data_IF_945469774164
#
_entry.id   IF_945469774164
#
_cell.length_a   1.000
_cell.length_b   1.000
_cell.length_c   1.000
_cell.angle_alpha   90.00
_cell.angle_beta   90.00
_cell.angle_gamma   90.00
#
_symmetry.space_group_name_H-M   'P 1'
#
loop_
_entity.id
_entity.type
_entity.pdbx_description
1 polymer ?
#
# COMPACT_ATOMS: atom_id res chain seq x y z
N UNK A 1 23.91 -13.56 -34.27
CA UNK A 1 24.77 -12.57 -33.89
C UNK A 1 23.89 -12.62 -32.17
N UNK A 2 24.82 -12.53 -31.51
CA UNK A 2 24.28 -12.67 -29.88
C UNK A 2 23.63 -11.85 -29.05
N UNK A 3 23.29 -10.19 -30.01
CA UNK A 3 22.89 -9.28 -30.21
C UNK A 3 21.52 -9.57 -29.82
N UNK A 4 20.92 -10.09 -30.79
CA UNK A 4 19.84 -10.35 -31.73
C UNK A 4 18.45 -11.07 -30.51
N UNK A 5 19.12 -11.96 -29.42
CA UNK A 5 18.12 -12.04 -27.97
C UNK A 5 17.61 -11.23 -27.40
N UNK A 6 16.30 -10.45 -27.60
CA UNK A 6 15.56 -9.42 -26.71
C UNK A 6 14.52 -9.84 -25.87
N UNK A 7 14.53 -11.57 -25.26
CA UNK A 7 12.98 -11.64 -24.65
C UNK A 7 13.84 -12.56 -23.98
N UNK A 8 14.51 -13.33 -23.33
CA UNK A 8 15.23 -14.03 -22.57
C UNK A 8 15.24 -13.67 -21.48
N UNK A 9 16.17 -11.95 -21.30
CA UNK A 9 16.09 -11.34 -19.85
C UNK A 9 14.65 -10.78 -19.52
N UNK A 10 13.96 -10.19 -20.54
CA UNK A 10 12.51 -10.24 -19.96
C UNK A 10 11.55 -11.34 -19.22
N UNK A 11 11.68 -12.17 -19.89
CA UNK A 11 10.66 -13.52 -19.21
C UNK A 11 11.39 -13.62 -17.75
N UNK A 12 12.87 -13.98 -17.76
CA UNK A 12 13.61 -14.16 -16.50
C UNK A 12 13.53 -13.24 -15.60
N UNK A 13 13.39 -11.63 -15.87
CA UNK A 13 12.85 -11.07 -15.15
C UNK A 13 11.25 -11.04 -14.32
N UNK A 14 10.42 -11.06 -15.41
CA UNK A 14 8.78 -11.16 -15.59
C UNK A 14 8.28 -12.55 -14.07
N UNK A 15 9.35 -13.61 -14.62
CA UNK A 15 8.89 -15.04 -14.19
C UNK A 15 9.69 -14.97 -12.73
N UNK A 16 10.37 -14.49 -12.08
CA UNK A 16 11.21 -13.80 -11.08
C UNK A 16 10.10 -13.17 -9.71
N UNK A 17 9.47 -12.40 -10.46
CA UNK A 17 8.17 -11.51 -9.63
C UNK A 17 7.50 -12.26 -9.21
N UNK A 18 7.08 -11.99 -7.93
CA UNK A 18 5.83 -12.57 -7.14
C UNK A 18 4.57 -12.07 -7.77
N UNK A 19 3.40 -13.03 -7.56
CA UNK A 19 2.00 -12.47 -8.41
C UNK A 19 1.82 -11.13 -8.04
N UNK A 20 2.14 -10.29 -6.99
CA UNK A 20 1.82 -9.16 -6.63
C UNK A 20 2.60 -8.42 -7.68
N UNK A 21 3.64 -8.16 -7.62
CA UNK A 21 4.53 -7.55 -8.89
C UNK A 21 4.51 -7.67 -10.07
N UNK A 22 3.82 -8.67 -10.38
CA UNK A 22 3.74 -9.24 -11.68
C UNK A 22 2.40 -8.48 -11.94
N UNK A 23 1.32 -8.50 -11.23
CA UNK A 23 0.59 -7.78 -11.41
C UNK A 23 0.08 -5.96 -11.67
N UNK A 24 1.49 -5.67 -10.56
CA UNK A 24 1.69 -4.34 -10.58
C UNK A 24 2.37 -4.03 -11.88
N UNK A 25 3.22 -5.14 -12.78
CA UNK A 25 3.70 -4.49 -13.96
C UNK A 25 2.55 -4.93 -15.13
N UNK A 26 1.82 -5.30 -15.08
CA UNK A 26 0.50 -5.09 -15.99
C UNK A 26 0.24 -3.92 -15.77
N UNK A 27 -0.66 -3.50 -14.29
CA UNK A 27 -1.33 -2.84 -14.51
C UNK A 27 -0.43 -1.33 -14.28
N UNK A 28 0.92 -1.14 -14.32
CA UNK A 28 1.47 -0.21 -15.70
C UNK A 28 1.77 -0.53 -17.07
N UNK A 29 1.94 -1.14 -17.63
CA UNK A 29 2.02 -1.73 -18.99
C UNK A 29 0.18 -1.11 -19.50
N UNK A 30 -0.67 -1.91 -18.82
CA UNK A 30 -2.35 -1.00 -18.73
C UNK A 30 -2.12 0.79 -18.68
N UNK A 31 -2.12 1.22 -17.77
CA UNK A 31 -2.20 2.29 -17.57
C UNK A 31 -0.99 3.27 -18.48
N UNK A 32 -0.38 3.19 -18.93
CA UNK A 32 0.66 3.87 -20.08
C UNK A 32 0.28 3.84 -21.22
N UNK A 33 -0.14 2.30 -21.50
CA UNK A 33 -0.86 2.60 -22.73
C UNK A 33 -2.22 2.43 -22.93
N UNK A 34 -2.98 3.17 -22.05
CA UNK A 34 -4.24 3.32 -21.75
C UNK A 34 -4.14 5.16 -22.43
N UNK A 35 -2.81 5.53 -22.10
CA UNK A 35 -2.86 7.24 -22.56
C UNK A 35 -2.23 7.42 -23.75
N UNK A 36 -2.17 6.10 -24.91
CA UNK A 36 -1.46 6.18 -26.22
C UNK A 36 -2.66 5.96 -26.91
N UNK A 37 -2.52 7.36 -27.47
CA UNK A 37 -3.92 7.74 -28.35
C UNK A 37 -3.92 6.42 -29.81
N UNK A 38 -3.23 5.92 -30.19
CA UNK A 38 -3.05 5.43 -31.55
C UNK A 38 -3.23 3.91 -30.89
N UNK A 39 -4.16 3.15 -31.58
CA UNK A 39 -4.31 1.60 -31.51
C UNK A 39 -3.08 0.83 -31.72
N UNK A 40 -2.72 0.79 -33.07
CA UNK A 40 -1.51 0.47 -33.98
C UNK A 40 -0.51 0.19 -32.99
N UNK A 41 -0.15 1.26 -32.11
CA UNK A 41 1.01 1.58 -30.95
C UNK A 41 0.61 0.46 -29.75
N UNK A 42 -0.29 0.83 -29.00
CA UNK A 42 -0.49 -0.53 -28.38
C UNK A 42 -0.39 -1.90 -28.50
N UNK A 43 -1.39 -2.47 -30.08
CA UNK A 43 -1.61 -3.74 -30.36
C UNK A 43 -0.07 -4.24 -30.29
N UNK A 44 0.83 -3.24 -31.12
CA UNK A 44 2.31 -3.69 -31.42
C UNK A 44 3.20 -4.00 -30.19
N UNK A 45 2.91 -3.06 -29.01
CA UNK A 45 3.42 -3.38 -27.39
C UNK A 45 3.32 -4.73 -26.76
N UNK A 46 1.72 -4.88 -27.14
CA UNK A 46 1.65 -5.69 -26.33
C UNK A 46 1.53 -7.55 -27.19
N UNK A 47 1.59 -7.13 -28.41
CA UNK A 47 2.77 -7.80 -29.53
C UNK A 47 3.51 -8.75 -29.20
N UNK A 48 4.80 -7.66 -28.71
CA UNK A 48 5.95 -7.44 -28.50
C UNK A 48 6.01 -8.36 -26.67
N UNK A 49 5.02 -8.01 -26.08
CA UNK A 49 5.34 -8.41 -24.54
C UNK A 49 4.71 -10.02 -24.45
N UNK A 50 4.40 -10.33 -25.70
CA UNK A 50 4.06 -11.98 -25.77
C UNK A 50 4.99 -12.62 -25.81
N UNK A 51 5.71 -12.06 -26.61
CA UNK A 51 7.30 -12.52 -27.10
C UNK A 51 8.14 -12.83 -25.36
N UNK A 52 7.74 -11.98 -24.22
CA UNK A 52 7.93 -11.91 -22.98
C UNK A 52 7.37 -13.31 -22.56
N UNK A 53 6.13 -12.87 -22.00
CA UNK A 53 5.24 -13.68 -21.49
C UNK A 53 3.80 -13.71 -22.01
N UNK A 54 3.02 -14.57 -22.40
CA UNK A 54 1.74 -14.96 -22.92
C UNK A 54 0.44 -14.13 -21.95
N UNK A 55 0.83 -14.41 -20.46
CA UNK A 55 -0.28 -14.47 -19.38
C UNK A 55 -0.28 -13.10 -19.07
N UNK A 56 1.18 -12.37 -18.99
CA UNK A 56 1.20 -10.81 -18.95
C UNK A 56 0.37 -9.97 -20.11
N UNK A 57 1.11 -10.32 -21.53
CA UNK A 57 0.43 -9.54 -22.81
C UNK A 57 -1.42 -10.25 -22.72
N UNK A 58 -1.90 -11.60 -22.28
CA UNK A 58 -3.09 -11.21 -22.12
C UNK A 58 -4.21 -10.25 -21.37
N UNK A 59 -2.61 -10.32 -20.04
CA UNK A 59 -3.55 -9.73 -18.52
C UNK A 59 -3.66 -7.88 -19.66
N UNK A 60 -2.92 -7.48 -19.93
CA UNK A 60 -2.59 -6.38 -19.93
C UNK A 60 -3.57 -5.92 -21.80
N UNK A 61 -3.88 -6.53 -22.52
CA UNK A 61 -4.93 -6.82 -23.72
C UNK A 61 -6.11 -6.83 -23.35
N UNK A 62 -6.83 -7.61 -22.30
CA UNK A 62 -7.80 -7.44 -21.13
C UNK A 62 -8.14 -6.17 -21.04
N UNK A 63 -7.16 -5.55 -19.97
CA UNK A 63 -7.05 -4.29 -19.62
C UNK A 63 -7.35 -3.19 -20.37
N UNK A 64 -6.92 -3.12 -21.54
CA UNK A 64 -7.00 -2.36 -22.48
C UNK A 64 -8.36 -2.34 -23.62
N UNK A 65 -8.95 -3.81 -23.16
CA UNK A 65 -10.38 -3.67 -23.92
C UNK A 65 -9.69 -4.37 -25.32
N UNK A 66 -9.28 -5.19 -25.96
CA UNK A 66 -8.59 -5.58 -26.95
C UNK A 66 -9.72 -6.74 -27.11
N UNK A 67 -10.44 -6.99 -28.23
CA UNK A 67 -11.26 -8.54 -28.62
C UNK A 67 -10.02 -9.48 -28.11
N UNK A 68 -9.49 -9.41 -28.84
CA UNK A 68 -8.22 -10.42 -29.22
C UNK A 68 -6.81 -9.94 -28.64
N UNK A 69 -5.94 -11.05 -28.21
CA UNK A 69 -4.78 -11.09 -28.49
C UNK A 69 -3.62 -10.98 -29.28
N UNK A 70 -3.23 -10.24 -29.63
CA UNK A 70 -2.51 -9.88 -30.56
C UNK A 70 -1.67 -10.91 -31.07
N UNK A 71 -1.52 -11.68 -32.44
CA UNK A 71 -0.03 -12.33 -32.72
C UNK A 71 1.10 -11.69 -31.95
N UNK A 72 1.82 -12.66 -31.74
CA UNK A 72 3.45 -12.54 -31.40
C UNK A 72 3.93 -12.05 -32.23
N UNK A 73 4.50 -10.91 -31.61
CA UNK A 73 5.59 -9.77 -32.90
C UNK A 73 7.14 -11.07 -33.88
N UNK A 74 7.29 -10.67 -35.00
CA UNK A 74 8.38 -11.76 -35.03
C UNK A 74 9.29 -11.07 -34.34
N UNK A 75 10.43 -12.18 -33.76
CA UNK A 75 11.65 -12.56 -33.37
C UNK A 75 12.66 -12.17 -33.96
N UNK A 76 13.40 -11.32 -33.81
CA UNK A 76 14.82 -11.14 -34.64
C UNK A 76 15.58 -12.12 -34.80
N UNK A 77 15.63 -13.47 -33.65
CA UNK A 77 16.25 -14.45 -33.44
C UNK A 77 14.86 -15.68 -33.56
N UNK A 78 14.97 -16.48 -34.74
CA UNK A 78 13.72 -17.63 -33.65
C UNK A 78 14.22 -18.48 -33.12
N UNK A 79 15.66 -18.90 -32.91
CA UNK A 79 15.73 -20.29 -32.24
C UNK A 79 16.78 -19.25 -31.13
N UNK A 80 16.54 -19.00 -29.90
CA UNK A 80 17.32 -18.51 -29.10
C UNK A 80 18.02 -19.49 -28.05
N UNK A 81 19.42 -19.37 -27.29
CA UNK A 81 19.85 -20.47 -27.07
C UNK A 81 18.76 -20.45 -25.41
N UNK A 82 18.80 -22.40 -24.96
CA UNK A 82 17.72 -22.21 -23.77
C UNK A 82 18.86 -21.60 -22.51
N UNK A 83 17.58 -20.76 -21.40
CA UNK A 83 18.31 -19.93 -20.66
C UNK A 83 18.64 -21.12 -19.32
N UNK A 84 20.03 -21.04 -19.23
CA UNK A 84 20.52 -22.08 -17.75
C UNK A 84 19.45 -21.27 -16.14
N UNK A 85 18.95 -20.25 -16.53
CA UNK A 85 17.72 -19.44 -15.36
C UNK A 85 17.00 -19.27 -15.54
N UNK A 86 15.64 -19.97 -15.03
CA UNK A 86 14.19 -19.45 -15.54
C UNK A 86 13.63 -18.39 -14.61
N UNK A 87 14.28 -18.82 -13.22
CA UNK A 87 13.58 -17.99 -12.04
C UNK A 87 15.02 -17.46 -11.49
N UNK A 88 14.95 -15.75 -11.22
CA UNK A 88 16.29 -15.57 -9.78
C UNK A 88 15.50 -14.67 -8.75
N UNK A 89 15.28 -15.35 -7.51
CA UNK A 89 14.19 -14.59 -6.42
C UNK A 89 14.94 -13.21 -6.37
N UNK A 90 16.34 -12.81 -6.75
CA UNK A 90 16.99 -11.21 -6.42
C UNK A 90 16.16 -10.51 -7.43
N UNK A 91 15.65 -10.88 -8.63
CA UNK A 91 15.14 -9.65 -9.01
C UNK A 91 13.74 -9.38 -8.55
N UNK A 92 13.54 -9.78 -7.69
CA UNK A 92 11.67 -9.55 -6.96
C UNK A 92 12.27 -8.64 -5.77
N UNK A 93 11.49 -7.54 -5.10
CA UNK A 93 12.05 -6.58 -4.45
C UNK A 93 11.03 -7.51 -3.07
N UNK A 94 9.81 -8.40 -3.45
CA UNK A 94 8.93 -9.02 -2.16
C UNK A 94 9.80 -10.67 -1.94
N UNK A 95 10.56 -10.83 -2.63
CA UNK A 95 11.69 -11.95 -2.29
C UNK A 95 12.97 -11.75 -1.40
N UNK A 96 12.98 -10.53 -1.40
CA UNK A 96 14.13 -9.78 -0.22
C UNK A 96 13.80 -8.36 -0.14
N UNK A 97 12.71 -8.27 1.23
CA UNK A 97 12.38 -7.44 1.52
C UNK A 97 13.48 -6.60 2.51
N UNK A 98 14.51 -7.18 2.79
CA UNK A 98 15.40 -6.09 3.41
C UNK A 98 15.47 -6.66 5.09
N UNK A 99 16.40 -6.47 5.87
CA UNK A 99 16.14 -6.90 7.40
C UNK A 99 14.53 -6.12 7.89
N UNK A 100 13.83 -5.60 6.99
CA UNK A 100 12.78 -4.80 7.82
C UNK A 100 12.83 -4.14 8.72
N UNK A 101 13.70 -3.38 8.73
CA UNK A 101 14.24 -2.13 9.83
C UNK A 101 13.11 -1.24 8.77
N UNK A 102 12.45 -0.16 10.55
CA UNK A 102 11.64 0.93 10.31
C UNK A 102 12.06 2.28 10.55
N UNK A 103 13.48 2.32 10.74
CA UNK A 103 14.36 3.55 11.21
C UNK A 103 13.92 4.40 9.46
N UNK A 104 13.39 5.60 9.77
CA UNK A 104 13.47 7.16 8.89
C UNK A 104 12.06 6.44 8.03
N UNK A 105 11.48 5.54 8.66
CA UNK A 105 9.72 5.20 8.14
C UNK A 105 8.91 6.51 8.95
N UNK A 106 7.74 7.36 8.18
CA UNK A 106 6.99 8.14 9.13
C UNK A 106 5.18 7.63 9.42
N UNK A 107 5.05 7.97 10.30
CA UNK A 107 3.99 7.37 11.15
C UNK A 107 2.63 8.51 11.34
N UNK A 108 1.77 8.90 10.92
CA UNK A 108 0.53 9.78 11.12
C UNK A 108 0.13 9.24 12.39
N UNK A 109 -0.08 9.87 13.61
CA UNK A 109 -1.33 9.85 14.65
C UNK A 109 -2.03 10.91 14.93
N UNK A 110 -3.11 10.06 14.23
CA UNK A 110 -4.45 11.16 14.23
C UNK A 110 -4.93 11.74 15.35
N UNK A 111 -5.09 12.63 15.40
CA UNK A 111 -5.82 13.46 16.92
C UNK A 111 -6.52 14.37 16.55
N UNK A 112 -7.60 14.86 17.54
CA UNK A 112 -8.38 15.79 17.60
C UNK A 112 -8.61 15.89 19.32
N UNK A 113 -9.29 17.14 19.54
CA UNK A 113 -9.50 17.56 20.83
C UNK A 113 -10.70 16.33 21.78
N UNK A 114 -10.28 16.37 22.71
CA UNK A 114 -10.45 15.22 23.49
C UNK A 114 -10.09 13.73 23.16
N UNK A 115 -9.01 13.46 22.26
CA UNK A 115 -8.21 12.47 22.29
C UNK A 115 -7.41 11.96 23.63
N UNK A 116 -7.49 10.49 23.72
CA UNK A 116 -6.75 9.64 24.42
C UNK A 116 -5.39 10.08 24.67
N UNK A 117 -4.68 10.73 25.14
CA UNK A 117 -3.35 11.54 25.13
C UNK A 117 -2.53 10.29 25.76
N UNK A 118 -2.78 10.19 26.33
CA UNK A 118 -1.68 9.29 26.92
C UNK A 118 -1.16 8.09 26.18
N UNK A 119 -1.96 7.05 25.26
CA UNK A 119 -1.65 6.38 24.58
C UNK A 119 -1.09 6.60 23.41
N UNK A 120 -1.31 8.24 23.00
CA UNK A 120 -0.40 8.50 21.22
C UNK A 120 0.98 9.02 22.29
N UNK A 121 1.15 9.67 23.22
CA UNK A 121 2.30 9.72 23.71
C UNK A 121 3.32 8.10 23.55
N UNK A 122 2.45 7.42 24.67
CA UNK A 122 2.81 6.13 24.32
C UNK A 122 3.21 5.04 23.31
N UNK A 123 2.65 5.38 21.93
CA UNK A 123 2.85 5.55 20.82
C UNK A 123 4.33 5.76 20.14
N UNK A 124 3.70 7.03 19.89
CA UNK A 124 4.98 8.24 19.52
C UNK A 124 6.27 7.29 19.66
N UNK A 125 6.60 7.34 21.44
CA UNK A 125 7.74 6.97 22.26
C UNK A 125 7.92 5.32 21.63
N UNK A 126 7.39 4.46 21.47
CA UNK A 126 7.90 3.15 20.85
C UNK A 126 8.20 3.29 20.19
N UNK A 127 7.40 3.94 18.62
CA UNK A 127 7.79 3.98 17.46
C UNK A 127 9.28 4.64 17.12
N UNK A 128 9.29 5.95 18.02
CA UNK A 128 10.52 6.25 17.94
C UNK A 128 11.95 5.16 18.91
N UNK A 129 11.50 4.84 19.55
CA UNK A 129 12.73 3.84 20.58
C UNK A 129 13.28 2.85 18.70
N UNK A 130 12.39 2.47 17.75
CA UNK A 130 12.31 2.04 16.18
C UNK A 130 13.09 2.79 15.59
N UNK A 131 13.55 4.20 15.79
CA UNK A 131 14.11 4.72 14.72
C UNK A 131 12.78 5.09 13.44
N UNK A 132 11.63 4.56 14.21
CA UNK A 132 10.76 5.84 13.47
C UNK A 132 10.03 6.94 13.39
N UNK A 133 10.05 7.82 12.72
CA UNK A 133 9.40 9.47 12.46
C UNK A 133 7.90 9.26 12.62
N UNK A 134 7.52 9.67 14.60
CA UNK A 134 6.11 9.60 14.68
C UNK A 134 5.43 10.71 14.43
N UNK A 135 4.97 11.29 13.85
CA UNK A 135 4.07 12.58 13.78
C UNK A 135 2.82 12.94 14.33
N UNK A 136 2.09 13.79 15.01
CA UNK A 136 0.89 14.15 15.62
C UNK A 136 0.38 14.94 14.61
N UNK A 137 -0.84 14.22 14.38
CA UNK A 137 -1.37 14.65 12.75
C UNK A 137 -2.87 15.24 13.04
N UNK A 138 -2.97 16.57 13.23
CA UNK A 138 -4.79 17.04 13.62
C UNK A 138 -5.50 17.48 12.51
N UNK A 139 -6.68 18.09 12.60
CA UNK A 139 -7.30 18.75 11.76
C UNK A 139 -6.41 20.38 11.44
N UNK A 140 -5.80 20.51 12.32
CA UNK A 140 -4.41 21.85 11.86
C UNK A 140 -3.83 21.59 13.03
N UNK A 141 -2.26 22.38 12.60
CA UNK A 141 -1.25 22.27 13.54
C UNK A 141 -1.54 23.23 15.14
N UNK A 142 -0.29 22.50 15.62
CA UNK A 142 -0.28 23.46 17.31
C UNK A 142 -1.30 22.85 18.23
N UNK A 143 -1.67 23.18 19.49
CA UNK A 143 -2.22 22.47 20.60
C UNK A 143 -3.43 22.02 20.30
N UNK A 144 -3.85 20.59 20.39
CA UNK A 144 -4.91 19.70 20.47
C UNK A 144 -5.05 19.37 21.89
N UNK A 145 -6.41 19.70 22.35
CA UNK A 145 -6.66 19.12 23.91
C UNK A 145 -7.02 17.92 23.92
N UNK A 146 -6.49 17.63 24.92
CA UNK A 146 -6.71 15.82 25.28
C UNK A 146 -7.88 15.37 25.74
N UNK A 147 -8.76 14.14 26.43
CA UNK A 147 -9.53 13.91 27.27
C UNK A 147 -9.38 14.35 28.69
N UNK A 148 -7.76 14.19 28.90
CA UNK A 148 -7.21 14.63 29.99
C UNK A 148 -6.96 16.27 30.66
N UNK A 149 -7.33 17.20 29.76
CA UNK A 149 -7.25 18.60 29.79
C UNK A 149 -5.99 18.95 29.73
N UNK A 150 -4.75 17.73 29.70
CA UNK A 150 -3.37 18.26 29.01
C UNK A 150 -3.27 18.63 27.44
N UNK A 151 -2.51 19.27 26.89
CA UNK A 151 -2.54 19.33 25.03
C UNK A 151 -1.74 18.21 24.63
N UNK A 152 -1.74 18.26 23.38
CA UNK A 152 -0.49 17.53 22.31
C UNK A 152 -0.29 18.31 21.45
N UNK A 153 0.77 18.75 20.78
CA UNK A 153 0.94 19.19 19.86
C UNK A 153 0.99 18.69 18.59
N UNK A 154 -0.08 19.80 17.68
CA UNK A 154 -0.19 18.91 16.25
C UNK A 154 1.10 19.22 15.90
N UNK A 155 2.24 18.53 15.11
CA UNK A 155 3.21 19.01 14.17
C UNK A 155 2.68 18.82 12.58
N UNK A 156 2.19 18.17 11.99
CA UNK A 156 1.20 18.27 10.71
C UNK A 156 -0.51 18.22 10.66
N UNK A 157 -0.79 18.91 9.80
CA UNK A 157 -2.60 18.38 9.19
C UNK A 157 -2.97 17.44 8.39
N UNK A 158 -4.00 17.14 8.06
CA UNK A 158 -4.34 16.53 7.43
C UNK A 158 -4.37 17.03 5.87
N UNK A 159 -4.39 18.15 6.26
CA UNK A 159 -4.54 19.13 4.83
C UNK A 159 -3.00 19.79 4.00
N UNK A 160 -2.16 19.81 4.79
CA UNK A 160 -0.55 20.11 4.71
C UNK A 160 -0.01 18.43 4.53
N UNK A 161 -0.21 17.76 5.20
CA UNK A 161 0.68 16.47 5.06
C UNK A 161 -0.34 15.30 4.69
N UNK A 162 -0.78 14.91 3.72
CA UNK A 162 -2.41 14.36 2.70
C UNK A 162 -1.49 12.70 3.45
N UNK A 163 -2.53 11.25 3.67
CA UNK A 163 -1.84 10.34 4.09
C UNK A 163 -1.34 9.39 3.35
N UNK A 164 -1.26 9.86 1.51
CA UNK A 164 0.34 9.40 1.02
C UNK A 164 1.65 9.53 1.54
N UNK A 165 1.87 10.48 2.28
CA UNK A 165 3.44 10.84 2.82
C UNK A 165 3.90 10.23 4.08
N UNK A 166 2.84 9.15 4.32
CA UNK A 166 3.25 8.70 5.73
C UNK A 166 3.47 6.78 5.24
N UNK A 167 3.73 6.24 6.12
CA UNK A 167 4.37 4.73 5.71
C UNK A 167 3.13 3.80 6.53
N UNK A 168 2.43 4.44 7.42
CA UNK A 168 1.50 4.01 8.17
C UNK A 168 0.63 4.59 9.08
N UNK A 169 -0.39 4.35 9.95
CA UNK A 169 -1.52 5.30 10.27
C UNK A 169 -1.57 4.50 11.51
N UNK A 170 -1.80 5.65 12.75
CA UNK A 170 -2.22 5.45 13.94
C UNK A 170 -3.62 6.22 14.16
N UNK A 171 -4.75 5.61 14.16
CA UNK A 171 -5.89 6.24 14.70
C UNK A 171 -6.61 6.04 16.71
N UNK A 172 -5.82 7.06 17.71
CA UNK A 172 -6.10 6.64 18.55
C UNK A 172 -7.57 6.93 19.53
N UNK A 173 -8.08 6.33 20.65
CA UNK A 173 -9.25 6.38 21.05
C UNK A 173 -9.40 8.08 21.34
N UNK A 174 -11.03 7.91 22.10
CA UNK A 174 -11.29 9.20 22.45
C UNK A 174 -12.67 9.61 21.51
N UNK A 175 -14.19 9.70 22.34
CA UNK A 175 -14.91 9.59 21.53
C UNK A 175 -15.66 10.81 21.36
N UNK A 176 -15.13 12.17 21.68
CA UNK A 176 -15.64 13.48 21.39
C UNK A 176 -13.92 13.89 19.98
N UNK A 177 -12.75 13.07 20.08
CA UNK A 177 -11.87 13.14 18.78
C UNK A 177 -12.44 12.33 17.91
N UNK A 178 -13.24 11.00 17.72
CA UNK A 178 -13.72 10.68 16.91
C UNK A 178 -14.65 10.97 16.29
N UNK A 179 -15.57 12.21 17.31
CA UNK A 179 -17.02 12.45 16.63
C UNK A 179 -16.22 14.02 15.74
N UNK A 180 -15.51 14.76 16.42
CA UNK A 180 -14.59 15.33 15.67
C UNK A 180 -14.32 15.77 14.44
N UNK A 181 -13.45 13.96 14.04
CA UNK A 181 -12.48 13.63 12.85
C UNK A 181 -13.97 13.08 12.09
N UNK A 182 -15.21 12.82 12.64
CA UNK A 182 -16.08 11.80 11.68
C UNK A 182 -16.80 13.17 11.08
N UNK A 183 -16.54 14.36 11.73
CA UNK A 183 -17.27 15.45 10.42
C UNK A 183 -15.90 16.41 9.37
N UNK A 184 -15.07 16.05 9.46
CA UNK A 184 -13.50 16.48 8.76
C UNK A 184 -13.69 15.39 7.53
N UNK A 185 -13.96 15.61 6.56
CA UNK A 185 -14.02 15.44 4.88
C UNK A 185 -12.28 14.46 5.09
N UNK A 186 -11.68 15.58 5.44
CA UNK A 186 -10.58 14.59 5.18
C UNK A 186 -9.84 13.40 5.92
N UNK A 187 -10.38 13.90 6.80
CA UNK A 187 -10.54 12.29 7.77
C UNK A 187 -10.33 11.21 6.68
N UNK A 188 -11.68 11.20 6.08
CA UNK A 188 -11.96 9.87 5.54
C UNK A 188 -11.16 9.47 4.01
N UNK A 189 -10.74 10.68 3.17
CA UNK A 189 -9.60 10.74 2.21
C UNK A 189 -8.13 9.77 2.51
N UNK A 190 -7.98 10.69 4.24
CA UNK A 190 -6.87 9.93 4.73
C UNK A 190 -6.44 8.65 4.90
N UNK A 191 -7.67 8.05 5.63
CA UNK A 191 -8.40 6.84 5.95
C UNK A 191 -8.26 5.89 4.88
N UNK A 192 -9.22 6.02 3.75
CA UNK A 192 -9.08 5.28 2.39
C UNK A 192 -8.15 5.42 1.62
N UNK A 193 -6.44 6.16 1.58
CA UNK A 193 -5.37 6.19 0.90
C UNK A 193 -4.72 5.21 1.53
N UNK A 194 -4.37 5.88 3.09
CA UNK A 194 -3.48 4.64 3.59
C UNK A 194 -4.10 3.09 3.51
N UNK A 195 -5.41 2.89 3.51
CA UNK A 195 -6.10 1.42 3.41
C UNK A 195 -5.51 1.19 2.30
N UNK A 196 -6.56 1.91 0.99
CA UNK A 196 -5.98 1.28 -0.63
C UNK A 196 -4.48 1.21 -0.76
N UNK A 197 -3.47 2.12 -0.25
CA UNK A 197 -2.14 1.53 -0.53
C UNK A 197 -1.44 0.77 0.54
N UNK A 198 -2.15 -0.19 0.90
CA UNK A 198 -2.45 -1.48 1.44
C UNK A 198 -0.97 -1.02 2.79
N UNK A 199 -1.31 -0.04 3.66
CA UNK A 199 -0.02 0.60 4.16
C UNK A 199 -0.97 0.33 6.43
N UNK A 200 0.29 0.01 7.22
CA UNK A 200 -0.74 -0.52 8.35
C UNK A 200 -1.24 0.40 8.65
N UNK A 201 -2.60 0.07 9.33
CA UNK A 201 -3.48 0.70 9.90
C UNK A 201 -3.79 0.46 11.06
N UNK A 202 -3.63 1.29 12.37
CA UNK A 202 -3.93 0.82 13.90
C UNK A 202 -5.37 1.72 13.94
N UNK A 203 -6.56 1.13 14.76
CA UNK A 203 -7.26 2.28 15.14
C UNK A 203 -7.63 1.48 16.54
N UNK A 204 -8.18 2.14 17.61
CA UNK A 204 -7.93 2.07 19.14
C UNK A 204 -9.24 2.33 19.49
N UNK A 205 -10.56 1.59 20.30
CA UNK A 205 -11.46 2.02 20.94
C UNK A 205 -12.38 2.70 19.47
N UNK A 206 -12.82 3.86 20.12
CA UNK A 206 -13.73 4.76 19.39
C UNK A 206 -13.50 5.00 17.79
N UNK A 207 -12.21 5.00 17.84
CA UNK A 207 -11.52 5.16 16.48
C UNK A 207 -11.90 4.18 15.74
N UNK A 208 -12.79 2.98 15.79
CA UNK A 208 -13.50 1.84 14.66
C UNK A 208 -14.04 2.49 13.82
N UNK A 209 -15.06 3.30 14.28
CA UNK A 209 -16.26 3.57 13.78
C UNK A 209 -15.69 4.59 12.56
N UNK A 210 -14.37 5.09 12.39
CA UNK A 210 -13.95 6.02 11.63
C UNK A 210 -13.83 5.31 10.07
N UNK A 211 -13.32 3.81 10.90
CA UNK A 211 -13.21 2.94 9.63
C UNK A 211 -14.38 2.64 8.97
N UNK A 212 -15.50 2.24 9.74
CA UNK A 212 -16.68 1.86 9.10
C UNK A 212 -17.52 3.18 8.20
N UNK A 213 -16.93 4.12 8.57
CA UNK A 213 -17.51 5.67 7.79
C UNK A 213 -16.77 6.12 6.79
N UNK A 214 -15.16 5.22 7.22
CA UNK A 214 -14.71 5.36 5.78
C UNK A 214 -14.69 3.97 4.40
N UNK A 215 -16.36 3.62 5.01
CA UNK A 215 -16.18 2.24 3.66
C UNK A 215 -15.50 1.22 3.76
N UNK A 216 -14.10 0.83 5.21
CA UNK A 216 -13.89 0.31 5.43
C UNK A 216 -14.04 -1.10 6.16
N UNK A 217 -14.03 -1.99 6.14
CA UNK A 217 -14.28 -3.27 7.50
C UNK A 217 -13.46 -3.20 8.92
N UNK A 218 -13.77 -3.41 9.71
CA UNK A 218 -13.60 -3.22 10.91
C UNK A 218 -12.76 -4.48 11.40
N UNK A 219 -12.34 -5.08 10.72
CA UNK A 219 -12.01 -6.39 11.03
C UNK A 219 -11.52 -7.53 9.54
N UNK A 220 -10.50 -7.48 8.98
CA UNK A 220 -10.31 -8.32 7.78
C UNK A 220 -9.71 -9.73 8.37
N UNK A 221 -10.30 -10.50 9.72
CA UNK A 221 -9.35 -11.38 9.78
C UNK A 221 -9.11 -12.59 8.82
N UNK A 222 -10.15 -12.42 7.66
CA UNK A 222 -9.66 -13.46 6.36
C UNK A 222 -9.78 -12.24 5.69
N UNK A 223 -8.76 -12.03 5.01
CA UNK A 223 -8.56 -11.07 3.47
C UNK A 223 -9.49 -11.84 2.39
N UNK A 224 -10.28 -10.98 1.25
CA UNK A 224 -10.41 -11.62 0.52
C UNK A 224 -9.62 -11.89 -0.81
N UNK A 225 -8.39 -11.24 -0.26
CA UNK A 225 -7.39 -12.08 -1.06
C UNK A 225 -6.52 -12.99 0.16
N UNK A 226 -5.54 -13.89 -0.73
CA UNK A 226 -4.60 -14.22 0.53
C UNK A 226 -3.62 -13.68 1.32
N UNK A 227 -3.50 -13.59 2.18
CA UNK A 227 -2.52 -12.67 2.89
C UNK A 227 -3.03 -12.02 4.41
N UNK A 228 -2.15 -11.09 5.22
CA UNK A 228 -2.51 -10.41 6.18
C UNK A 228 -3.11 -9.06 5.38
N UNK A 229 -4.34 -8.60 6.27
CA UNK A 229 -4.48 -7.29 5.90
C UNK A 229 -3.84 -5.79 6.36
N UNK A 230 -2.92 -5.77 7.95
CA UNK A 230 -2.40 -4.86 8.10
C UNK A 230 -3.34 -3.90 8.99
N UNK A 231 -4.49 -4.30 8.87
CA UNK A 231 -5.48 -3.25 9.87
C UNK A 231 -5.82 -3.90 10.79
N UNK A 232 -5.28 -3.54 12.02
CA UNK A 232 -5.49 -3.75 13.39
C UNK A 232 -6.11 -2.84 14.19
N UNK A 233 -7.47 -3.43 14.49
CA UNK A 233 -8.11 -3.02 15.45
C UNK A 233 -8.55 -3.50 17.20
N UNK A 234 -7.65 -2.15 17.93
CA UNK A 234 -7.96 -3.20 19.24
C UNK A 234 -9.17 -2.31 20.15
N UNK A 235 -9.04 -2.95 21.43
CA UNK A 235 -9.95 -2.72 22.65
C UNK A 235 -9.33 -1.31 23.44
N UNK A 236 -10.23 -0.84 23.82
CA UNK A 236 -9.70 0.42 24.68
C UNK A 236 -8.50 -0.22 25.54
N UNK A 237 -7.81 0.20 26.02
CA UNK A 237 -6.62 -0.54 27.18
C UNK A 237 -6.06 -1.40 27.05
N UNK A 238 -5.96 -1.71 25.61
CA UNK A 238 -5.11 -2.76 25.08
C UNK A 238 -3.66 -2.44 24.44
N UNK A 239 -3.14 -1.07 24.78
CA UNK A 239 -2.39 -0.16 23.62
C UNK A 239 -0.99 -0.87 23.62
N UNK A 240 -0.40 -1.23 24.47
CA UNK A 240 0.77 -1.87 24.15
C UNK A 240 0.87 -2.95 23.32
N UNK A 241 -0.02 -4.12 23.80
CA UNK A 241 -0.24 -4.95 22.70
C UNK A 241 -0.45 -4.87 21.59
N UNK A 242 -1.17 -3.98 21.12
CA UNK A 242 -1.98 -3.34 19.73
C UNK A 242 -0.42 -2.48 19.23
N UNK A 243 0.26 -1.60 20.20
CA UNK A 243 1.30 -0.78 19.64
C UNK A 243 2.25 -1.61 18.82
N UNK A 244 2.83 -3.07 19.83
CA UNK A 244 3.75 -3.85 19.72
C UNK A 244 3.17 -4.91 18.02
N UNK A 245 2.08 -4.93 18.07
CA UNK A 245 1.38 -5.64 16.65
C UNK A 245 1.42 -4.79 15.62
N UNK A 246 1.43 -3.55 15.73
CA UNK A 246 1.40 -2.73 15.05
C UNK A 246 3.10 -2.27 14.39
N UNK A 247 3.63 -2.41 15.11
CA UNK A 247 5.34 -2.35 14.83
C UNK A 247 5.56 -3.56 14.00
N UNK A 248 5.04 -4.76 14.36
CA UNK A 248 5.40 -6.04 13.89
C UNK A 248 4.89 -6.00 12.31
N UNK A 249 3.77 -5.29 12.12
CA UNK A 249 3.07 -5.25 11.11
C UNK A 249 3.88 -4.31 9.80
N UNK A 250 4.18 -3.01 10.24
CA UNK A 250 5.24 -2.23 9.32
C UNK A 250 6.22 -3.03 9.16
N UNK A 251 6.97 -3.76 9.77
CA UNK A 251 8.03 -4.86 9.00
C UNK A 251 7.99 -5.47 7.60
N UNK A 252 6.47 -5.71 7.58
CA UNK A 252 6.41 -5.94 5.79
C UNK A 252 5.89 -5.04 5.00
N UNK A 253 6.59 -3.77 4.93
CA UNK A 253 6.26 -2.48 4.51
C UNK A 253 4.90 -2.56 3.61
N UNK A 254 4.14 -3.24 3.14
CA UNK A 254 2.49 -3.38 2.69
C UNK A 254 1.81 -4.60 3.03
N UNK A 255 0.73 -4.58 2.92
CA UNK A 255 -0.50 -5.65 3.35
C UNK A 255 -0.89 -5.92 2.16
N UNK A 256 -0.77 -6.32 1.13
CA UNK A 256 -0.78 -6.95 -0.38
C UNK A 256 -2.41 -7.39 -0.28
N UNK A 257 -2.63 -8.66 0.76
CA UNK A 257 -3.68 -9.38 1.14
C UNK A 257 -4.69 -8.59 0.83
N UNK A 258 -5.00 -7.46 0.88
CA UNK A 258 -6.38 -6.52 0.78
C UNK A 258 -6.07 -5.78 -0.55
N UNK A 259 -5.14 -5.81 -1.39
CA UNK A 259 -4.83 -5.44 -2.52
C UNK A 259 -6.31 -5.57 -3.50
N UNK A 260 -6.94 -5.06 -4.26
CA UNK A 260 -7.56 -4.77 -5.02
C UNK A 260 -7.98 -4.32 -6.19
N UNK A 261 -8.11 -4.94 -7.42
CA UNK A 261 -8.30 -3.92 -9.04
C UNK A 261 -9.00 -4.37 -9.23
N UNK A 262 -10.12 -3.73 -10.01
CA UNK A 262 -10.50 -2.22 -9.35
C UNK A 262 -10.78 -2.41 -7.61
N UNK A 263 -10.44 -1.09 -6.96
CA UNK A 263 -10.47 -1.36 -5.30
C UNK A 263 -12.30 -0.94 -5.25
N UNK A 264 -12.12 -1.80 -3.66
CA UNK A 264 -13.56 -1.91 -3.53
C UNK A 264 -13.51 -0.70 -2.65
N UNK A 265 -15.12 -0.56 -2.68
CA UNK A 265 -15.62 0.94 -1.83
C UNK A 265 -15.93 0.72 -0.81
#
# INVERSE_FOLDING_TARGET
>A
EKFADHYTQATLFFESQTPVEQDHIANAFRFELSKVTVPAIRERTVSMLRNASEALAAKVAKGLGMDTLPEAMPKAMPEVATPEVLKSPSLSLLHRPGDGALTGRKVAILVAPGVEGSFVVQAQAALLAQGVVARIVGPRIGAIPTAAGDALDADASMENEPGFLFDALIIADGQEAVAALSQDGHTMEFIKDQFRHCKTILAVGAARQLLTQAGLPVSLDKSLAQGDTGLIAAEPGDGEGAIKAFIQAMGKHRHFGREMDPPLL
#
